data_IF_478636255149
#
_entry.id   IF_478636255149
#
_cell.length_a   1.000
_cell.length_b   1.000
_cell.length_c   1.000
_cell.angle_alpha   90.00
_cell.angle_beta   90.00
_cell.angle_gamma   90.00
#
_symmetry.space_group_name_H-M   'P 1'
#
loop_
_entity.id
_entity.type
_entity.pdbx_description
1 polymer ?
#
# COMPACT_ATOMS: atom_id res chain seq x y z
N UNK A 1 34.72 17.13 -11.58
CA UNK A 1 33.51 16.46 -12.01
C UNK A 1 33.21 15.25 -11.45
N UNK A 2 32.13 14.53 -11.80
CA UNK A 2 32.04 13.36 -11.17
C UNK A 2 31.23 12.85 -12.88
N UNK A 3 31.91 11.99 -13.16
CA UNK A 3 31.26 11.02 -14.18
C UNK A 3 30.04 9.98 -13.59
N UNK A 4 28.94 10.29 -13.70
CA UNK A 4 27.91 9.72 -14.52
C UNK A 4 26.74 8.87 -15.02
N UNK A 5 26.41 7.45 -15.24
CA UNK A 5 25.70 6.94 -15.85
C UNK A 5 24.40 7.69 -15.82
N UNK A 6 23.50 8.61 -16.86
CA UNK A 6 22.34 9.31 -16.68
C UNK A 6 21.75 9.17 -18.25
N UNK A 7 20.34 9.06 -18.52
CA UNK A 7 19.92 9.36 -19.34
C UNK A 7 19.48 8.15 -19.96
N UNK A 8 19.13 7.68 -21.28
CA UNK A 8 18.21 6.59 -21.98
C UNK A 8 19.53 6.17 -22.48
N UNK A 9 19.44 4.57 -22.39
CA UNK A 9 20.48 3.57 -23.22
C UNK A 9 19.80 3.32 -24.28
N UNK A 10 20.88 3.67 -25.76
CA UNK A 10 20.51 3.07 -26.90
C UNK A 10 18.93 3.62 -27.95
N UNK A 11 18.33 4.89 -26.88
CA UNK A 11 17.24 5.18 -27.63
C UNK A 11 16.10 4.73 -26.73
N UNK A 12 15.93 3.58 -26.12
CA UNK A 12 14.83 2.89 -25.23
C UNK A 12 14.44 3.87 -24.59
N UNK A 13 13.33 3.55 -23.90
CA UNK A 13 12.89 3.60 -22.60
C UNK A 13 13.14 3.65 -21.22
N UNK A 14 13.44 4.03 -20.45
CA UNK A 14 13.90 4.07 -18.95
C UNK A 14 13.32 3.32 -18.51
N UNK A 15 11.92 3.41 -18.74
CA UNK A 15 11.17 2.32 -17.82
C UNK A 15 10.89 1.11 -18.45
N UNK A 16 11.87 0.80 -19.63
CA UNK A 16 12.06 -0.74 -20.17
C UNK A 16 13.56 -1.22 -19.87
N UNK A 17 14.64 -0.16 -20.21
CA UNK A 17 15.82 -0.39 -20.06
C UNK A 17 16.75 0.83 -19.60
N UNK A 18 17.16 0.31 -18.11
CA UNK A 18 17.79 1.59 -17.42
C UNK A 18 19.26 2.17 -17.91
N UNK A 19 19.51 2.95 -17.76
CA UNK A 19 21.31 3.37 -17.83
C UNK A 19 21.58 3.03 -16.71
N UNK A 20 22.71 2.05 -16.14
CA UNK A 20 23.28 1.52 -15.16
C UNK A 20 24.62 1.74 -15.23
N UNK A 21 25.85 1.60 -14.03
CA UNK A 21 26.79 1.73 -14.35
C UNK A 21 27.33 0.24 -14.48
N UNK A 22 28.26 -0.07 -15.25
CA UNK A 22 29.19 -0.98 -15.73
C UNK A 22 30.57 -1.24 -15.20
N UNK A 23 31.56 -0.19 -14.68
CA UNK A 23 32.24 0.06 -14.36
C UNK A 23 32.31 1.34 -13.76
N UNK A 24 33.06 1.06 -12.23
CA UNK A 24 33.58 2.80 -11.61
C UNK A 24 34.88 2.86 -10.71
N UNK A 25 35.44 3.75 -10.53
CA UNK A 25 36.65 4.01 -9.69
C UNK A 25 36.25 5.02 -8.81
N UNK A 26 37.08 4.56 -7.65
CA UNK A 26 36.68 5.56 -6.48
C UNK A 26 37.39 6.74 -6.43
N UNK A 27 36.81 7.88 -6.51
CA UNK A 27 37.87 9.55 -6.55
C UNK A 27 37.90 10.34 -5.33
N UNK A 28 38.83 10.50 -4.80
CA UNK A 28 38.76 11.62 -3.33
C UNK A 28 38.35 12.93 -4.14
N UNK A 29 37.11 13.38 -3.73
CA UNK A 29 36.80 15.07 -3.79
C UNK A 29 37.46 15.62 -2.13
N UNK A 30 38.17 16.36 -2.11
CA UNK A 30 38.29 17.45 -1.38
C UNK A 30 36.94 18.46 -1.16
N UNK A 31 36.54 18.33 0.04
CA UNK A 31 35.49 19.30 0.43
C UNK A 31 35.81 20.17 1.62
N UNK A 32 35.27 21.80 0.97
CA UNK A 32 36.08 22.67 2.48
C UNK A 32 34.49 22.93 2.70
N UNK A 33 34.17 22.61 4.37
CA UNK A 33 33.07 23.09 4.91
C UNK A 33 33.11 24.53 5.19
N UNK A 34 32.00 25.07 4.92
CA UNK A 34 31.68 26.53 5.41
C UNK A 34 31.47 26.75 6.71
N UNK A 35 32.18 27.03 7.71
CA UNK A 35 32.02 27.73 9.25
C UNK A 35 33.14 28.29 8.90
N UNK A 36 33.50 28.86 10.72
CA UNK A 36 34.20 29.86 11.22
C UNK A 36 35.64 29.32 11.09
N UNK A 37 35.60 27.83 10.67
CA UNK A 37 37.32 27.35 11.25
C UNK A 37 36.71 26.82 9.31
N UNK A 38 37.57 27.28 8.46
CA UNK A 38 37.87 26.07 6.69
C UNK A 38 38.50 25.26 7.37
N UNK A 39 37.27 23.95 7.26
CA UNK A 39 37.99 22.76 7.71
C UNK A 39 37.98 21.88 6.26
N UNK A 40 39.15 21.51 6.06
CA UNK A 40 39.55 20.65 5.01
C UNK A 40 39.00 19.20 4.80
N UNK A 41 37.95 18.71 4.26
CA UNK A 41 38.12 17.06 4.30
C UNK A 41 38.04 16.28 3.16
N UNK A 42 38.01 15.29 3.01
CA UNK A 42 38.22 14.49 2.16
C UNK A 42 36.83 13.80 2.01
N UNK A 43 36.04 13.15 0.82
CA UNK A 43 35.30 12.74 0.55
C UNK A 43 35.46 11.70 -0.75
N UNK A 44 35.56 10.40 -0.46
CA UNK A 44 35.28 9.26 -1.23
C UNK A 44 33.82 9.04 -2.06
N UNK A 45 34.17 9.55 -3.66
CA UNK A 45 32.83 9.40 -4.09
C UNK A 45 32.96 8.45 -5.51
N UNK A 46 32.42 7.81 -5.75
CA UNK A 46 32.17 6.73 -6.51
C UNK A 46 31.67 7.57 -8.21
N UNK A 47 33.04 7.60 -9.19
CA UNK A 47 33.09 7.70 -10.77
C UNK A 47 32.71 7.02 -11.56
N UNK A 48 31.46 6.80 -12.48
CA UNK A 48 31.03 5.54 -13.21
C UNK A 48 31.99 5.65 -14.56
N UNK A 49 32.86 4.77 -14.87
CA UNK A 49 33.99 5.17 -16.07
C UNK A 49 32.94 3.95 -17.11
N UNK A 50 32.61 2.97 -17.14
CA UNK A 50 31.47 2.69 -17.94
C UNK A 50 29.85 2.78 -17.73
N UNK A 51 29.01 2.77 -18.79
CA UNK A 51 27.63 2.60 -18.66
C UNK A 51 26.78 0.92 -19.27
N UNK A 52 25.71 0.56 -18.61
CA UNK A 52 25.40 -0.50 -19.36
C UNK A 52 24.09 -0.29 -19.21
N UNK A 53 23.40 -0.98 -20.41
CA UNK A 53 21.96 -1.11 -20.10
C UNK A 53 21.50 -2.41 -19.52
N UNK A 54 20.98 -2.11 -18.24
CA UNK A 54 19.99 -2.91 -17.64
C UNK A 54 18.39 -3.13 -17.84
N UNK A 55 17.83 -4.38 -17.73
CA UNK A 55 16.46 -4.48 -17.82
C UNK A 55 15.63 -3.79 -16.82
N UNK A 56 14.98 -2.61 -16.84
CA UNK A 56 14.05 -2.17 -15.74
C UNK A 56 12.63 -2.73 -15.31
N UNK A 57 12.58 -3.89 -15.70
CA UNK A 57 10.92 -4.59 -16.25
C UNK A 57 11.45 -6.17 -15.47
N UNK A 58 10.66 -6.06 -14.11
CA UNK A 58 10.77 -7.44 -13.25
C UNK A 58 9.71 -8.09 -13.79
N UNK A 59 10.06 -9.52 -13.64
CA UNK A 59 9.27 -10.88 -14.38
C UNK A 59 7.98 -11.06 -13.61
N UNK A 60 7.21 -10.64 -13.53
CA UNK A 60 5.66 -11.11 -12.54
C UNK A 60 5.91 -12.15 -11.91
N UNK A 61 6.53 -13.25 -12.18
CA UNK A 61 6.65 -14.32 -11.01
C UNK A 61 8.19 -14.88 -11.50
N UNK A 62 9.18 -14.48 -10.77
CA UNK A 62 10.67 -15.25 -11.18
C UNK A 62 10.76 -16.77 -11.13
N UNK A 63 10.10 -17.80 -10.81
CA UNK A 63 10.33 -18.73 -10.89
C UNK A 63 9.54 -19.51 -12.14
N UNK A 64 8.76 -18.78 -13.00
CA UNK A 64 7.81 -19.08 -14.44
C UNK A 64 8.33 -18.54 -15.44
N UNK A 65 9.01 -17.03 -15.52
CA UNK A 65 9.61 -16.16 -16.32
C UNK A 65 11.19 -16.08 -15.86
N UNK A 66 11.65 -16.34 -17.34
CA UNK A 66 12.63 -16.04 -17.68
C UNK A 66 13.26 -14.43 -18.15
N UNK A 67 13.92 -13.50 -17.79
CA UNK A 67 14.03 -11.72 -18.40
C UNK A 67 15.06 -12.09 -19.66
N UNK A 68 14.54 -11.66 -20.86
CA UNK A 68 15.39 -11.74 -21.91
C UNK A 68 16.15 -10.80 -21.90
N UNK A 69 17.23 -10.82 -21.59
CA UNK A 69 18.47 -9.58 -21.27
C UNK A 69 18.60 -8.52 -22.89
N UNK A 70 18.47 -8.85 -23.59
CA UNK A 70 18.19 -8.51 -24.97
C UNK A 70 17.41 -7.26 -25.00
N UNK A 71 16.37 -7.60 -25.26
CA UNK A 71 14.53 -7.10 -25.30
C UNK A 71 14.37 -6.77 -24.18
N UNK A 72 14.96 -6.85 -22.87
CA UNK A 72 14.03 -6.39 -22.00
C UNK A 72 12.77 -7.05 -21.32
N UNK A 73 12.31 -8.14 -22.38
CA UNK A 73 10.74 -8.96 -22.34
C UNK A 73 10.95 -10.12 -20.93
N UNK A 74 9.88 -10.60 -20.75
CA UNK A 74 9.67 -12.01 -20.12
C UNK A 74 9.16 -12.69 -20.86
N UNK A 75 10.00 -13.86 -20.88
CA UNK A 75 9.73 -15.50 -21.45
C UNK A 75 9.41 -16.34 -20.51
N UNK A 76 8.05 -17.16 -20.90
CA UNK A 76 8.21 -18.47 -20.30
C UNK A 76 8.90 -19.46 -20.11
N UNK A 77 9.59 -19.58 -18.87
CA UNK A 77 10.09 -20.88 -18.88
C UNK A 77 9.53 -22.49 -19.10
N UNK A 78 8.65 -22.77 -19.29
CA UNK A 78 7.66 -23.64 -19.03
C UNK A 78 6.87 -24.05 -20.40
N UNK A 79 7.35 -25.00 -21.29
CA UNK A 79 6.12 -25.03 -22.36
C UNK A 79 5.08 -25.78 -21.86
N UNK A 80 4.74 -26.67 -20.92
CA UNK A 80 3.65 -26.89 -19.98
C UNK A 80 3.52 -26.57 -18.79
N UNK A 81 2.36 -26.86 -18.33
CA UNK A 81 2.15 -26.59 -16.66
C UNK A 81 2.72 -27.06 -15.73
N UNK A 82 3.69 -26.32 -14.69
CA UNK A 82 4.37 -26.91 -14.27
C UNK A 82 4.10 -27.46 -12.70
N UNK A 83 4.10 -28.37 -12.06
CA UNK A 83 3.23 -29.24 -11.23
C UNK A 83 2.90 -28.16 -9.59
N UNK A 84 1.50 -27.86 -9.85
CA UNK A 84 0.95 -27.28 -8.36
C UNK A 84 0.32 -26.25 -9.42
N UNK A 85 0.12 -26.12 -10.70
CA UNK A 85 -0.26 -24.79 -11.69
C UNK A 85 -0.97 -26.01 -12.96
N UNK A 86 -1.33 -27.11 -12.56
CA UNK A 86 -2.39 -27.63 -13.39
C UNK A 86 -3.77 -27.36 -13.95
N UNK A 87 -3.88 -26.98 -14.79
CA UNK A 87 -5.05 -26.18 -15.26
C UNK A 87 -6.03 -26.79 -15.49
N UNK A 88 -7.59 -26.38 -14.82
CA UNK A 88 -8.73 -27.17 -14.87
C UNK A 88 -8.98 -27.83 -16.90
N UNK A 89 -9.73 -28.79 -16.51
CA UNK A 89 -10.34 -29.67 -17.34
C UNK A 89 -10.74 -28.55 -18.88
N UNK A 90 -10.97 -27.55 -18.64
CA UNK A 90 -11.39 -26.49 -19.84
C UNK A 90 -10.63 -25.61 -19.92
N UNK A 91 -8.98 -25.88 -19.35
CA UNK A 91 -7.92 -24.66 -19.97
C UNK A 91 -6.99 -25.41 -20.18
N UNK A 92 -5.74 -24.85 -21.09
CA UNK A 92 -4.55 -24.80 -21.37
C UNK A 92 -3.71 -24.28 -20.91
N UNK A 93 -2.79 -24.69 -20.67
CA UNK A 93 -1.65 -23.81 -20.71
C UNK A 93 -1.05 -23.31 -21.42
N UNK A 94 -0.97 -21.59 -21.12
CA UNK A 94 -0.43 -20.74 -22.55
C UNK A 94 1.26 -20.61 -22.19
N UNK A 95 2.02 -21.12 -23.06
CA UNK A 95 3.58 -20.72 -23.04
C UNK A 95 4.09 -19.64 -23.21
N UNK A 96 2.70 -18.64 -23.64
CA UNK A 96 3.38 -17.63 -24.26
C UNK A 96 3.51 -16.69 -22.86
N UNK A 97 2.39 -16.26 -22.35
CA UNK A 97 1.86 -15.82 -21.25
C UNK A 97 2.17 -16.69 -19.91
N UNK A 98 2.78 -17.81 -19.74
CA UNK A 98 2.62 -18.74 -18.65
C UNK A 98 1.68 -18.67 -17.27
N UNK A 99 0.74 -18.79 -17.88
CA UNK A 99 -0.78 -19.12 -17.31
C UNK A 99 -2.02 -20.24 -17.74
N UNK A 100 -2.57 -20.08 -17.47
CA UNK A 100 -3.68 -21.18 -17.73
C UNK A 100 -5.10 -20.24 -18.39
N UNK A 101 -5.06 -20.75 -19.64
CA UNK A 101 -6.39 -19.97 -20.62
C UNK A 101 -7.16 -20.80 -20.68
N UNK A 102 -8.17 -20.38 -21.29
CA UNK A 102 -9.26 -20.80 -21.37
C UNK A 102 -9.47 -21.46 -22.87
N UNK A 103 -9.55 -22.42 -22.93
CA UNK A 103 -10.03 -23.19 -24.38
C UNK A 103 -11.21 -22.56 -25.59
N UNK A 104 -12.00 -22.13 -24.76
CA UNK A 104 -13.42 -21.46 -25.68
C UNK A 104 -12.50 -20.06 -25.92
N UNK A 105 -12.92 -20.47 -27.10
CA UNK A 105 -12.59 -19.34 -28.14
C UNK A 105 -13.77 -17.93 -27.65
N UNK A 106 -12.81 -16.98 -27.59
CA UNK A 106 -13.26 -15.68 -26.56
C UNK A 106 -13.83 -14.60 -27.69
N UNK A 107 -13.30 -14.97 -29.45
CA UNK A 107 -13.97 -14.17 -30.31
C UNK A 107 -15.05 -15.00 -31.18
N UNK A 108 -15.40 -15.85 -30.70
CA UNK A 108 -16.79 -16.43 -31.22
C UNK A 108 -17.63 -16.77 -30.36
N UNK A 109 -18.40 -16.10 -29.13
CA UNK A 109 -19.15 -16.12 -28.17
C UNK A 109 -20.44 -16.77 -28.49
N UNK A 110 -20.82 -17.86 -28.22
CA UNK A 110 -22.74 -17.68 -28.20
C UNK A 110 -23.54 -16.16 -27.67
N UNK A 111 -23.98 -16.57 -28.98
CA UNK A 111 -25.18 -15.08 -29.37
C UNK A 111 -25.47 -14.59 -27.66
N UNK A 112 -25.31 -13.11 -27.15
CA UNK A 112 -25.59 -12.76 -25.97
C UNK A 112 -24.53 -13.51 -24.76
N UNK A 113 -23.76 -13.80 -24.83
CA UNK A 113 -23.24 -14.54 -23.41
C UNK A 113 -21.61 -14.25 -24.10
N UNK A 114 -20.85 -13.60 -22.82
CA UNK A 114 -19.24 -13.46 -22.77
C UNK A 114 -19.18 -14.35 -22.28
N UNK A 115 -17.52 -14.71 -22.32
CA UNK A 115 -16.45 -15.41 -21.69
C UNK A 115 -16.24 -14.63 -19.98
N UNK A 116 -16.54 -15.86 -19.24
CA UNK A 116 -15.96 -15.66 -17.82
C UNK A 116 -14.63 -16.76 -18.07
N UNK A 117 -13.62 -15.47 -17.97
CA UNK A 117 -12.40 -16.36 -17.81
C UNK A 117 -11.90 -17.06 -16.93
N UNK A 118 -12.24 -16.47 -15.47
CA UNK A 118 -12.51 -17.05 -14.42
C UNK A 118 -12.91 -18.93 -13.90
N UNK A 119 -14.27 -18.92 -14.71
CA UNK A 119 -14.92 -19.94 -14.79
C UNK A 119 -14.85 -20.85 -16.00
N UNK A 120 -13.89 -19.80 -16.55
CA UNK A 120 -13.81 -20.98 -18.04
C UNK A 120 -15.46 -21.30 -18.53
N UNK A 121 -16.55 -20.57 -18.95
CA UNK A 121 -17.58 -20.42 -19.28
C UNK A 121 -18.19 -19.62 -19.88
N UNK A 122 -19.32 -19.92 -20.57
CA UNK A 122 -19.99 -18.76 -21.06
C UNK A 122 -21.10 -18.09 -20.40
N UNK A 123 -20.94 -16.56 -19.97
CA UNK A 123 -22.07 -15.86 -18.95
C UNK A 123 -22.79 -15.28 -19.92
N UNK A 124 -23.98 -15.08 -19.72
CA UNK A 124 -25.13 -14.47 -20.09
C UNK A 124 -24.14 -12.84 -20.11
N UNK A 125 -24.53 -11.80 -20.92
CA UNK A 125 -24.17 -10.42 -20.76
C UNK A 125 -25.36 -9.79 -19.95
N UNK A 126 -25.29 -9.42 -19.17
CA UNK A 126 -26.36 -8.51 -18.53
C UNK A 126 -26.38 -7.39 -19.16
N UNK A 127 -28.23 -7.32 -19.70
CA UNK A 127 -28.70 -6.52 -20.63
C UNK A 127 -30.09 -6.21 -19.64
N UNK A 128 -30.06 -4.35 -20.04
CA UNK A 128 -31.23 -3.66 -19.55
C UNK A 128 -32.88 -4.24 -20.15
N UNK A 129 -33.68 -4.89 -19.45
CA UNK A 129 -34.56 -5.24 -20.03
C UNK A 129 -35.99 -4.46 -20.28
N UNK A 130 -36.24 -4.05 -21.37
CA UNK A 130 -37.41 -2.86 -21.45
C UNK A 130 -38.62 -3.13 -20.58
N UNK A 131 -39.41 -2.42 -20.22
CA UNK A 131 -40.68 -2.56 -19.35
C UNK A 131 -40.85 -3.37 -18.16
N UNK A 132 -41.48 -4.47 -17.97
CA UNK A 132 -41.89 -5.26 -16.76
C UNK A 132 -40.85 -7.05 -17.28
N UNK A 133 -40.07 -6.72 -18.23
CA UNK A 133 -39.32 -7.80 -18.14
C UNK A 133 -38.29 -7.83 -17.05
N UNK A 134 -38.06 -9.01 -17.00
CA UNK A 134 -36.37 -9.42 -15.74
C UNK A 134 -35.53 -10.33 -17.21
N UNK A 135 -34.31 -9.79 -16.25
CA UNK A 135 -33.55 -10.69 -17.83
C UNK A 135 -33.14 -11.91 -17.04
N UNK A 136 -33.79 -13.18 -17.56
CA UNK A 136 -33.64 -14.68 -17.20
C UNK A 136 -31.54 -14.80 -17.60
N UNK A 137 -31.07 -14.78 -16.51
CA UNK A 137 -29.96 -15.95 -16.57
C UNK A 137 -29.41 -17.03 -17.25
N UNK A 138 -30.76 -17.77 -17.49
CA UNK A 138 -30.42 -19.23 -17.70
C UNK A 138 -30.84 -19.34 -19.49
N UNK A 139 -31.48 -17.97 -19.79
CA UNK A 139 -31.72 -17.91 -20.84
C UNK A 139 -31.21 -17.13 -22.01
N UNK A 140 -30.48 -16.08 -21.29
CA UNK A 140 -29.74 -14.75 -21.46
C UNK A 140 -30.77 -14.20 -22.52
N UNK A 141 -32.03 -13.99 -22.27
CA UNK A 141 -33.15 -13.39 -22.84
C UNK A 141 -34.07 -12.48 -21.79
N UNK A 142 -34.30 -11.33 -21.92
CA UNK A 142 -35.35 -10.75 -21.34
C UNK A 142 -37.15 -11.46 -21.12
N UNK A 143 -37.35 -12.35 -19.96
CA UNK A 143 -38.31 -12.92 -20.38
C UNK A 143 -39.61 -11.92 -19.28
N UNK A 144 -40.85 -12.30 -19.53
CA UNK A 144 -41.99 -11.78 -18.61
C UNK A 144 -41.68 -12.31 -17.09
N UNK A 145 -41.62 -10.95 -16.20
CA UNK A 145 -41.80 -11.68 -14.80
C UNK A 145 -42.76 -12.93 -14.58
N UNK A 146 -42.74 -14.02 -15.04
CA UNK A 146 -43.61 -14.91 -14.34
C UNK A 146 -43.90 -14.52 -12.85
N UNK A 147 -44.65 -13.88 -12.31
CA UNK A 147 -45.26 -13.94 -11.01
C UNK A 147 -45.60 -15.17 -10.77
N UNK A 148 -44.67 -15.89 -9.72
CA UNK A 148 -45.06 -16.48 -8.39
C UNK A 148 -45.67 -15.49 -8.36
N UNK A 149 -47.01 -15.83 -7.43
CA UNK A 149 -47.48 -15.37 -7.10
C UNK A 149 -46.73 -16.00 -5.20
N UNK A 150 -45.75 -15.25 -4.99
CA UNK A 150 -45.23 -15.54 -3.60
C UNK A 150 -45.98 -14.86 -2.20
N UNK A 151 -47.26 -15.78 -2.01
CA UNK A 151 -47.97 -15.08 -0.57
C UNK A 151 -46.55 -14.97 -0.09
N UNK A 152 -45.82 -13.81 -0.19
CA UNK A 152 -45.12 -13.32 0.82
C UNK A 152 -45.89 -12.47 2.16
N UNK A 153 -45.66 -14.19 2.87
CA UNK A 153 -46.02 -13.81 4.29
C UNK A 153 -44.87 -12.72 5.05
N UNK A 154 -45.46 -11.30 4.87
CA UNK A 154 -44.40 -10.22 5.50
C UNK A 154 -43.83 -10.70 6.39
N UNK A 155 -42.26 -10.52 6.07
CA UNK A 155 -41.32 -11.55 7.13
C UNK A 155 -41.74 -10.54 7.82
N UNK A 156 -41.70 -10.19 9.24
CA UNK A 156 -42.30 -9.28 10.73
C UNK A 156 -40.25 -8.82 10.82
N UNK A 157 -40.01 -7.82 9.80
CA UNK A 157 -38.77 -6.98 9.60
C UNK A 157 -38.42 -6.77 10.96
N UNK A 158 -39.09 -6.14 11.86
CA UNK A 158 -38.93 -5.46 13.25
C UNK A 158 -38.14 -6.08 13.96
N UNK A 159 -37.70 -7.43 14.05
CA UNK A 159 -36.47 -8.00 14.78
C UNK A 159 -35.18 -8.15 14.08
N UNK A 160 -35.16 -8.34 12.82
CA UNK A 160 -33.84 -8.20 12.16
C UNK A 160 -33.47 -6.60 12.24
N UNK A 161 -34.34 -6.14 12.45
CA UNK A 161 -33.49 -4.44 12.45
C UNK A 161 -33.10 -4.04 13.52
N UNK A 162 -33.16 -4.72 15.08
CA UNK A 162 -33.12 -4.93 16.05
C UNK A 162 -31.55 -5.32 16.23
N UNK A 163 -31.28 -6.46 15.51
CA UNK A 163 -30.54 -6.97 15.27
C UNK A 163 -29.05 -6.32 15.03
N UNK A 164 -29.59 -5.45 13.32
CA UNK A 164 -28.71 -4.69 13.17
C UNK A 164 -28.07 -3.05 13.22
N UNK A 165 -29.47 -3.16 14.50
CA UNK A 165 -28.46 -1.86 15.68
C UNK A 165 -27.71 -2.45 16.20
N UNK A 166 -28.17 -3.32 17.18
CA UNK A 166 -27.01 -3.55 18.19
C UNK A 166 -25.54 -4.14 17.54
N UNK A 167 -25.54 -4.54 16.50
CA UNK A 167 -24.38 -4.70 16.07
C UNK A 167 -23.38 -3.00 15.35
N UNK A 168 -24.23 -2.67 14.96
CA UNK A 168 -23.48 -1.29 14.55
C UNK A 168 -23.44 -0.11 15.71
N UNK A 169 -24.37 -0.75 16.91
CA UNK A 169 -23.89 -0.11 18.20
C UNK A 169 -22.58 -0.30 18.63
N UNK A 170 -22.57 -1.87 18.66
CA UNK A 170 -21.57 -2.66 19.36
C UNK A 170 -20.30 -2.44 18.98
N UNK A 171 -20.01 -1.80 17.51
CA UNK A 171 -19.09 -1.87 16.92
C UNK A 171 -18.47 -0.49 17.03
N UNK A 172 -19.19 0.83 17.21
CA UNK A 172 -18.64 1.85 17.73
C UNK A 172 -18.20 2.38 19.01
N UNK A 173 -19.05 1.50 19.99
CA UNK A 173 -18.34 1.13 21.14
C UNK A 173 -17.21 1.10 20.87
N UNK A 174 -16.85 -0.23 20.51
CA UNK A 174 -15.71 -1.12 20.73
C UNK A 174 -14.49 0.33 19.93
N UNK A 175 -14.69 0.46 18.43
CA UNK A 175 -13.61 2.09 17.82
C UNK A 175 -13.48 2.32 19.38
N UNK A 176 -14.20 3.62 19.62
CA UNK A 176 -14.35 4.38 20.97
C UNK A 176 -13.26 3.80 21.61
N UNK A 177 -13.35 2.35 22.61
CA UNK A 177 -12.26 1.96 23.15
C UNK A 177 -10.85 1.75 22.46
N UNK A 178 -10.76 1.51 21.55
CA UNK A 178 -9.63 1.57 20.73
C UNK A 178 -9.16 2.70 20.14
N UNK A 179 -9.71 4.05 19.96
CA UNK A 179 -9.30 5.32 20.23
C UNK A 179 -8.83 5.91 21.24
N UNK A 180 -9.31 5.32 22.34
CA UNK A 180 -8.85 5.77 23.94
C UNK A 180 -7.96 4.96 23.92
N UNK A 181 -7.33 3.44 23.95
CA UNK A 181 -6.35 3.27 24.29
C UNK A 181 -5.20 3.82 23.32
N UNK A 182 -5.36 3.88 21.65
CA UNK A 182 -4.36 4.67 21.13
C UNK A 182 -3.73 6.12 22.17
N UNK A 183 -4.72 6.70 22.10
CA UNK A 183 -4.37 7.95 22.40
C UNK A 183 -3.58 8.06 24.31
N UNK A 184 -3.91 7.05 25.40
CA UNK A 184 -3.40 6.38 26.31
C UNK A 184 -1.96 6.24 26.07
N UNK A 185 -1.99 5.62 25.02
CA UNK A 185 -0.48 5.34 24.90
C UNK A 185 0.40 6.39 24.59
N UNK A 186 -0.07 7.64 23.35
CA UNK A 186 0.48 8.93 23.42
C UNK A 186 0.52 10.06 24.70
N UNK A 187 0.38 9.55 25.63
CA UNK A 187 -0.28 10.33 26.81
C UNK A 187 -0.85 12.01 26.42
N UNK A 188 -1.35 11.47 25.66
CA UNK A 188 -2.43 12.60 25.31
C UNK A 188 -4.00 12.37 25.12
N UNK A 189 -4.37 11.29 26.07
CA UNK A 189 -5.92 10.48 25.82
C UNK A 189 -6.57 11.38 26.94
N UNK A 190 -8.13 11.33 26.35
CA UNK A 190 -9.29 12.01 27.26
C UNK A 190 -9.59 11.77 28.03
N UNK A 191 -9.45 10.38 28.36
CA UNK A 191 -9.46 9.66 29.81
C UNK A 191 -8.52 10.17 31.14
N UNK A 192 -7.69 11.01 30.37
CA UNK A 192 -6.41 11.62 31.44
C UNK A 192 -7.42 13.02 31.79
N UNK A 193 -7.98 13.72 31.12
CA UNK A 193 -8.62 14.69 31.11
C UNK A 193 -10.21 14.50 32.42
N UNK A 194 -10.26 13.34 31.73
CA UNK A 194 -11.68 13.28 32.61
C UNK A 194 -11.10 12.30 34.22
N UNK A 195 -10.18 11.62 33.61
CA UNK A 195 -9.87 11.60 35.37
C UNK A 195 -9.07 12.36 36.34
N UNK A 196 -8.68 13.21 35.69
CA UNK A 196 -8.21 14.49 36.03
C UNK A 196 -9.34 15.57 36.88
N UNK A 197 -10.31 15.84 36.12
CA UNK A 197 -10.99 16.86 36.43
C UNK A 197 -12.36 16.13 37.74
N UNK A 198 -12.71 14.78 37.16
CA UNK A 198 -13.33 13.92 37.98
C UNK A 198 -13.39 13.86 39.57
N UNK A 199 -11.46 12.89 39.67
CA UNK A 199 -11.43 12.30 41.07
C UNK A 199 -10.47 13.20 41.25
N UNK A 200 -9.98 14.88 40.87
CA UNK A 200 -8.85 15.60 41.91
C UNK A 200 -9.62 17.02 42.17
N UNK A 201 -11.10 17.02 42.00
CA UNK A 201 -12.17 18.20 42.20
C UNK A 201 -12.58 17.94 43.01
N UNK A 202 -12.49 16.68 44.18
CA UNK A 202 -13.34 16.25 45.08
C UNK A 202 -13.07 16.35 46.53
N UNK A 203 -11.59 17.32 46.62
CA UNK A 203 -11.17 17.71 47.38
C UNK A 203 -11.10 19.21 47.43
N UNK A 204 -11.77 19.82 47.72
CA UNK A 204 -12.21 20.82 47.97
C UNK A 204 -12.62 21.10 49.82
N UNK A 205 -11.33 21.40 51.02
CA UNK A 205 -12.09 21.85 51.84
C UNK A 205 -12.49 23.38 51.86
N UNK A 206 -13.49 23.54 52.19
CA UNK A 206 -14.12 24.90 52.57
C UNK A 206 -13.24 25.59 53.80
N UNK A 207 -13.24 26.60 53.80
CA UNK A 207 -12.19 27.47 55.13
C UNK A 207 -10.46 27.69 54.12
N UNK A 208 -10.21 29.01 54.31
CA UNK A 208 -9.90 30.02 55.13
C UNK A 208 -9.54 31.07 54.38
N UNK A 209 -9.93 32.12 54.92
CA UNK A 209 -9.93 33.63 54.62
C UNK A 209 -8.38 34.56 54.64
N UNK A 210 -8.55 35.25 53.73
CA UNK A 210 -7.52 36.63 54.11
C UNK A 210 -5.86 36.18 53.96
N UNK A 211 -4.98 36.61 53.36
CA UNK A 211 -5.20 38.03 53.05
C UNK A 211 -4.06 38.30 51.86
N UNK A 212 -4.13 39.45 51.27
CA UNK A 212 -2.84 39.82 49.79
C UNK A 212 -1.97 39.86 50.17
N UNK A 213 -1.21 39.75 49.21
CA UNK A 213 0.23 40.55 49.08
C UNK A 213 0.60 40.71 47.41
N UNK A 214 0.82 41.46 46.43
CA UNK A 214 1.02 41.71 45.05
C UNK A 214 2.66 42.41 45.58
N UNK A 215 3.61 42.71 44.93
CA UNK A 215 3.59 41.84 43.76
C UNK A 215 5.58 40.85 43.49
N UNK A 216 5.48 40.64 42.69
CA UNK A 216 7.00 40.25 42.77
C UNK A 216 7.36 39.33 41.33
N UNK A 217 7.92 39.95 40.45
CA UNK A 217 8.44 39.83 38.84
C UNK A 217 9.61 38.51 39.41
N UNK A 218 9.43 37.72 38.40
CA UNK A 218 10.51 36.94 38.46
C UNK A 218 10.32 36.00 36.95
N UNK A 219 11.00 37.23 36.23
CA UNK A 219 11.68 36.05 34.60
C UNK A 219 10.71 35.33 34.01
N UNK A 220 10.84 35.72 32.54
CA UNK A 220 10.37 34.63 31.40
C UNK A 220 12.03 33.92 31.23
N UNK A 221 12.08 32.88 31.53
CA UNK A 221 12.79 32.05 30.89
C UNK A 221 12.54 31.33 29.62
N UNK A 222 12.48 32.13 28.23
CA UNK A 222 12.58 31.42 27.35
C UNK A 222 12.92 29.99 26.97
N UNK A 223 12.14 29.16 27.43
CA UNK A 223 12.36 27.69 26.35
C UNK A 223 12.21 27.88 24.76
N UNK A 224 12.88 28.34 24.58
CA UNK A 224 13.48 27.74 22.97
C UNK A 224 13.14 26.30 22.60
N UNK A 225 12.07 25.89 22.72
CA UNK A 225 11.62 24.59 21.87
C UNK A 225 11.29 24.62 20.69
N UNK A 226 11.90 25.32 19.64
CA UNK A 226 11.18 25.22 18.23
C UNK A 226 11.14 23.98 17.92
N UNK A 227 9.90 23.44 17.71
CA UNK A 227 9.22 22.49 16.65
C UNK A 227 9.64 22.18 15.52
N UNK A 228 10.51 21.23 15.80
CA UNK A 228 11.01 20.44 14.00
C UNK A 228 10.21 19.63 14.19
N UNK A 229 9.90 19.95 12.76
CA UNK A 229 8.71 18.53 12.10
C UNK A 229 9.77 17.84 12.12
N UNK A 230 9.01 15.94 11.74
CA UNK A 230 9.83 14.78 11.99
C UNK A 230 10.00 14.91 10.74
N UNK A 231 11.69 15.08 10.20
CA UNK A 231 12.61 15.16 8.91
C UNK A 231 11.61 13.95 8.79
N UNK A 232 11.29 14.01 7.40
CA UNK A 232 11.03 12.92 6.75
C UNK A 232 11.70 12.05 6.46
N UNK A 233 11.61 10.71 6.79
CA UNK A 233 12.08 9.40 6.64
C UNK A 233 12.98 10.01 4.74
N UNK A 234 14.55 10.08 4.52
CA UNK A 234 14.92 9.56 3.41
C UNK A 234 15.14 7.90 3.40
N UNK A 235 14.48 7.74 2.45
CA UNK A 235 14.86 6.04 2.46
C UNK A 235 15.65 6.35 1.24
N UNK A 236 16.88 6.19 1.52
CA UNK A 236 18.21 6.40 0.69
C UNK A 236 17.79 4.66 -0.15
N UNK A 237 17.57 5.66 -1.28
CA UNK A 237 17.14 4.48 -2.52
C UNK A 237 17.88 3.31 -3.02
N UNK A 238 18.66 2.85 -2.19
CA UNK A 238 19.88 2.06 -2.40
C UNK A 238 19.75 0.99 -1.16
N UNK A 239 18.88 0.83 -0.55
CA UNK A 239 18.54 -0.39 0.39
C UNK A 239 18.91 -1.10 1.50
N UNK A 240 20.27 -0.60 1.71
CA UNK A 240 21.06 -1.44 2.46
C UNK A 240 21.16 -0.97 3.92
N UNK A 241 21.03 -1.86 5.25
CA UNK A 241 21.03 -1.85 6.15
C UNK A 241 22.41 -2.14 6.49
N UNK A 242 22.72 -0.78 6.83
CA UNK A 242 24.52 -1.26 7.54
C UNK A 242 24.78 -1.38 8.74
N UNK A 243 24.52 -3.03 9.37
CA UNK A 243 24.48 -3.35 10.65
C UNK A 243 26.12 -2.77 11.36
N UNK A 244 25.78 -1.66 12.13
CA UNK A 244 26.74 -1.29 13.08
C UNK A 244 27.51 -2.69 13.64
N UNK A 245 28.53 -3.17 13.52
CA UNK A 245 29.59 -3.85 14.01
C UNK A 245 30.11 -3.29 15.47
N UNK A 246 30.15 -3.82 16.62
CA UNK A 246 30.69 -3.14 17.86
C UNK A 246 32.06 -3.15 17.62
N UNK A 247 32.46 -1.70 17.70
CA UNK A 247 34.67 -1.83 18.28
C UNK A 247 34.85 -2.65 19.44
N UNK A 248 35.11 -3.41 19.75
CA UNK A 248 35.79 -4.06 20.67
C UNK A 248 37.36 -3.33 20.88
N UNK A 249 37.07 -2.35 22.19
CA UNK A 249 38.22 -2.01 22.82
C UNK A 249 39.09 -3.11 23.62
N UNK A 250 40.23 -2.46 23.43
CA UNK A 250 41.30 -3.47 24.45
C UNK A 250 42.26 -2.66 25.26
#
# INVERSE_FOLDING_TARGET
MLQRCQGSFEDENPERKRCTFNESENVRVQITSGGETDKVEYVILKNHTSCKGECAIECPVPKLFRQDKENCGCTCMHTTAPPGSECGSDQSWDSQECNCKCNLDKNNPPSGKKLDEKQCKFVCKPRDCPGRLKFDSTTCRCAPVVGYVVNEAEPDNTQQGKILAAVVMGEFVFLCLIFDVILYTKKTGLMRYVWFNVLCKSRGNPGDESAGTSPESMHLKNVDEENVPPQDTMVNRNGHTLLAQPVASK
#
